data_IF_557054642252
#
_entry.id   IF_557054642252
#
_cell.length_a   1.000
_cell.length_b   1.000
_cell.length_c   1.000
_cell.angle_alpha   90.00
_cell.angle_beta   90.00
_cell.angle_gamma   90.00
#
_symmetry.space_group_name_H-M   'P 1'
#
loop_
_entity.id
_entity.type
_entity.pdbx_description
1 polymer ?
#
# COMPACT_ATOMS: atom_id res chain seq x y z
N UNK A 1 7.30 -14.04 -8.56
CA UNK A 1 5.46 -13.11 -8.87
C UNK A 1 5.47 -13.20 -10.18
N UNK A 2 3.60 -13.47 -10.05
CA UNK A 2 3.59 -13.16 -11.65
C UNK A 2 3.40 -11.49 -11.80
N UNK A 3 3.47 -10.56 -10.98
CA UNK A 3 3.11 -9.19 -11.53
C UNK A 3 4.24 -8.93 -12.31
N UNK A 4 5.62 -9.51 -11.77
CA UNK A 4 6.66 -9.01 -12.13
C UNK A 4 6.93 -9.43 -13.57
N UNK A 5 7.16 -11.32 -13.85
CA UNK A 5 7.20 -11.94 -14.87
C UNK A 5 5.75 -11.21 -16.38
N UNK A 6 4.83 -10.87 -15.77
CA UNK A 6 3.26 -10.71 -16.78
C UNK A 6 3.84 -9.36 -17.63
N UNK A 7 4.11 -8.20 -16.18
CA UNK A 7 4.30 -7.07 -17.04
C UNK A 7 6.45 -7.35 -18.16
N UNK A 8 6.49 -7.99 -17.58
CA UNK A 8 7.83 -7.90 -18.63
C UNK A 8 7.56 -8.64 -19.95
N UNK A 9 6.85 -9.60 -19.56
CA UNK A 9 6.36 -10.43 -21.27
C UNK A 9 5.34 -9.45 -22.01
N UNK A 10 5.03 -8.99 -21.37
CA UNK A 10 3.28 -7.54 -21.98
C UNK A 10 4.32 -6.79 -22.83
N UNK A 11 5.37 -6.16 -21.80
CA UNK A 11 6.16 -4.92 -22.33
C UNK A 11 7.08 -5.30 -23.70
N UNK A 12 7.70 -7.16 -23.47
CA UNK A 12 8.03 -7.74 -24.78
C UNK A 12 7.43 -7.76 -25.86
N UNK A 13 6.26 -8.09 -25.40
CA UNK A 13 5.01 -8.25 -26.71
C UNK A 13 4.53 -6.96 -27.41
N UNK A 14 4.17 -6.22 -26.38
CA UNK A 14 3.24 -5.01 -26.87
C UNK A 14 3.94 -3.10 -26.62
N UNK A 15 5.19 -3.54 -26.71
CA UNK A 15 6.32 -2.08 -26.10
C UNK A 15 5.55 -1.78 -24.71
N UNK A 16 6.21 -0.37 -24.60
CA UNK A 16 6.10 0.20 -23.23
C UNK A 16 4.89 1.09 -23.66
N UNK A 17 3.75 1.02 -22.97
CA UNK A 17 2.50 1.13 -22.33
C UNK A 17 2.06 2.22 -21.71
N UNK A 18 1.67 3.47 -21.62
CA UNK A 18 1.40 4.56 -20.53
C UNK A 18 0.51 3.91 -19.71
N UNK A 19 1.17 3.63 -18.29
CA UNK A 19 0.22 3.82 -16.96
C UNK A 19 -0.77 1.28 -16.99
N UNK A 20 0.04 1.24 -17.88
CA UNK A 20 0.07 -0.02 -18.20
C UNK A 20 1.28 -0.89 -18.33
N UNK A 21 2.35 -0.90 -19.15
CA UNK A 21 3.24 -1.70 -19.10
C UNK A 21 4.91 -0.82 -18.78
N UNK A 22 4.52 0.06 -18.52
CA UNK A 22 5.41 1.85 -18.44
C UNK A 22 6.22 1.38 -17.10
N UNK A 23 6.04 0.27 -16.45
CA UNK A 23 6.87 0.31 -14.91
C UNK A 23 7.17 -1.37 -15.32
N UNK A 24 7.96 -2.00 -13.92
CA UNK A 24 8.71 -2.89 -14.44
C UNK A 24 8.00 -4.24 -13.24
N UNK A 25 6.35 -3.80 -13.11
CA UNK A 25 5.63 -4.51 -12.14
C UNK A 25 3.94 -4.02 -12.68
N UNK A 26 3.01 -5.25 -12.16
CA UNK A 26 1.50 -4.16 -12.13
C UNK A 26 1.71 -4.42 -10.64
N UNK A 27 0.49 -3.80 -10.73
CA UNK A 27 -0.43 -3.55 -9.10
C UNK A 27 -0.75 -4.92 -8.62
N UNK A 28 -0.51 -5.11 -7.33
CA UNK A 28 -1.00 -6.94 -6.98
C UNK A 28 -2.72 -6.95 -7.15
N UNK A 29 -3.00 -7.79 -7.57
CA UNK A 29 -4.49 -7.74 -7.55
C UNK A 29 -5.63 -6.79 -8.29
N UNK A 30 -6.32 -6.77 -7.86
CA UNK A 30 -7.06 -5.79 -8.28
C UNK A 30 -7.14 -4.83 -7.75
N UNK A 31 -5.86 -4.14 -6.73
CA UNK A 31 -5.62 -2.94 -6.20
C UNK A 31 -5.51 -2.06 -7.29
N UNK A 32 -6.13 -0.50 -6.98
CA UNK A 32 -5.55 0.62 -7.69
C UNK A 32 -3.88 0.72 -8.10
N UNK A 33 -3.53 1.50 -9.23
CA UNK A 33 -1.92 1.58 -9.02
C UNK A 33 -1.51 2.47 -7.88
N UNK A 34 -0.50 1.39 -7.40
CA UNK A 34 -0.07 2.30 -5.99
C UNK A 34 0.86 3.58 -6.39
N UNK A 35 1.11 3.80 -7.43
CA UNK A 35 2.20 5.28 -7.76
C UNK A 35 0.93 6.56 -7.88
N UNK A 36 -0.45 6.04 -7.97
CA UNK A 36 -1.37 7.34 -7.64
C UNK A 36 -1.73 7.48 -6.29
N UNK A 37 -2.10 8.70 -5.92
CA UNK A 37 -2.25 8.93 -4.99
C UNK A 37 -4.13 9.22 -4.84
N UNK A 38 -5.10 8.17 -4.69
CA UNK A 38 -6.37 8.46 -4.41
C UNK A 38 -6.50 8.31 -3.20
N UNK A 39 -8.12 9.59 -2.93
CA UNK A 39 -8.33 9.27 -1.73
C UNK A 39 -8.81 7.84 -0.99
N UNK A 40 -9.05 7.46 0.40
CA UNK A 40 -9.61 5.95 0.74
C UNK A 40 -10.91 5.26 -0.28
N UNK A 41 -11.69 6.74 -0.23
CA UNK A 41 -13.24 7.14 -0.27
C UNK A 41 -12.79 6.63 -2.15
N UNK A 42 -12.05 7.36 -3.31
CA UNK A 42 -11.84 6.95 -4.80
C UNK A 42 -11.25 5.66 -4.43
N UNK A 43 -10.28 5.29 -3.99
CA UNK A 43 -9.89 3.47 -4.16
C UNK A 43 -11.09 2.97 -3.71
N UNK A 44 -11.57 2.80 -2.76
CA UNK A 44 -12.68 1.58 -2.62
C UNK A 44 -13.69 1.72 -3.63
N UNK A 45 -14.03 2.84 -3.84
CA UNK A 45 -14.96 2.96 -5.21
C UNK A 45 -14.32 2.26 -6.57
N UNK A 46 -13.68 2.26 -6.70
CA UNK A 46 -12.50 2.06 -7.66
C UNK A 46 -12.83 0.73 -7.86
N UNK A 47 -12.37 -0.11 -6.43
CA UNK A 47 -11.82 -1.41 -6.37
C UNK A 47 -13.23 -2.20 -6.17
N UNK A 48 -14.80 -1.80 -5.46
CA UNK A 48 -15.86 -2.46 -5.45
C UNK A 48 -16.25 -3.01 -6.17
N UNK A 49 -15.62 -3.08 -7.78
CA UNK A 49 -16.36 -3.63 -8.73
C UNK A 49 -16.16 -5.12 -8.94
N UNK A 50 -14.67 -5.01 -9.09
CA UNK A 50 -13.87 -6.49 -9.19
C UNK A 50 -14.81 -7.39 -8.39
N UNK A 51 -14.61 -7.29 -7.07
CA UNK A 51 -15.53 -8.95 -6.27
C UNK A 51 -16.70 -9.03 -6.80
N UNK A 52 -17.73 -8.01 -6.98
CA UNK A 52 -18.41 -8.06 -7.50
C UNK A 52 -18.76 -8.72 -9.13
N UNK A 53 -18.00 -8.54 -9.40
CA UNK A 53 -17.72 -9.31 -11.05
C UNK A 53 -17.67 -11.01 -10.73
N UNK A 54 -16.96 -11.34 -9.57
CA UNK A 54 -17.24 -12.87 -9.46
C UNK A 54 -15.52 -13.12 -9.22
N UNK A 55 -15.19 -12.60 -7.75
CA UNK A 55 -14.07 -13.31 -7.15
C UNK A 55 -14.48 -14.46 -6.48
N UNK A 56 -14.56 -15.54 -6.61
CA UNK A 56 -14.69 -16.82 -6.11
C UNK A 56 -13.82 -17.60 -4.89
N UNK A 57 -12.84 -16.78 -4.92
CA UNK A 57 -11.40 -17.41 -4.21
C UNK A 57 -11.21 -15.72 -2.94
N UNK A 58 -12.09 -14.71 -2.54
CA UNK A 58 -12.38 -14.25 -2.03
C UNK A 58 -11.49 -13.26 -2.41
N UNK A 59 -11.20 -11.93 -1.22
CA UNK A 59 -10.47 -10.93 -1.80
C UNK A 59 -10.19 -9.77 -0.46
N UNK A 60 -9.77 -9.00 -0.47
CA UNK A 60 -9.30 -7.81 0.97
C UNK A 60 -8.73 -6.94 -0.14
N UNK A 61 -9.57 -5.63 0.46
CA UNK A 61 -9.36 -3.93 0.09
C UNK A 61 -8.70 -3.62 1.64
N UNK A 62 -7.29 -2.81 0.56
CA UNK A 62 -6.08 -2.74 1.76
C UNK A 62 -6.32 -0.62 1.14
N UNK A 63 -6.53 -0.16 2.21
CA UNK A 63 -5.92 1.18 2.18
C UNK A 63 -4.69 1.51 2.78
N UNK A 64 -3.59 1.80 2.62
CA UNK A 64 -2.30 2.87 2.80
C UNK A 64 -2.65 3.91 3.97
N UNK A 65 -2.76 3.96 5.37
CA UNK A 65 -2.52 4.83 6.10
C UNK A 65 -1.15 5.34 6.77
N UNK A 66 -1.22 7.13 7.21
CA UNK A 66 0.00 7.35 7.71
C UNK A 66 -0.47 7.15 9.43
N UNK A 67 0.58 7.34 10.32
CA UNK A 67 0.29 7.32 11.46
C UNK A 67 -0.98 8.35 11.95
N UNK A 68 -2.54 7.41 12.14
CA UNK A 68 -3.22 8.23 12.71
C UNK A 68 -3.56 8.20 13.79
N UNK A 69 -2.72 8.03 14.94
CA UNK A 69 -2.52 7.67 16.65
C UNK A 69 -3.56 8.94 16.58
N UNK A 70 -3.55 10.54 16.26
CA UNK A 70 -3.66 11.55 16.91
C UNK A 70 -4.91 12.05 16.01
N UNK A 71 -5.35 10.91 15.30
CA UNK A 71 -6.63 11.88 14.16
C UNK A 71 -7.49 10.06 13.87
N UNK A 72 -7.78 9.69 14.97
CA UNK A 72 -8.56 8.24 14.70
C UNK A 72 -10.07 8.13 14.32
N UNK A 73 -10.50 9.50 14.04
CA UNK A 73 -12.09 9.88 13.29
C UNK A 73 -11.79 9.90 11.93
N UNK A 74 -10.56 9.76 11.42
CA UNK A 74 -10.21 9.96 10.21
C UNK A 74 -10.32 8.42 9.54
N UNK A 75 -9.86 7.32 10.49
CA UNK A 75 -9.55 5.91 10.24
C UNK A 75 -11.56 5.30 10.07
N UNK A 76 -12.28 6.14 11.19
CA UNK A 76 -13.64 5.58 11.33
C UNK A 76 -14.44 6.43 10.09
N UNK A 77 -14.29 7.39 9.33
CA UNK A 77 -15.31 7.81 8.25
C UNK A 77 -14.56 6.72 7.38
N UNK A 78 -13.27 6.15 7.31
CA UNK A 78 -13.14 5.42 6.09
C UNK A 78 -13.81 3.96 6.17
N UNK A 79 -13.97 3.64 7.83
CA UNK A 79 -15.01 2.29 7.80
C UNK A 79 -15.87 2.22 7.89
N UNK A 80 -17.05 3.35 8.05
CA UNK A 80 -17.74 3.83 7.90
C UNK A 80 -18.39 3.53 6.48
N UNK A 81 -17.54 4.32 5.61
CA UNK A 81 -17.87 4.50 4.11
C UNK A 81 -17.28 3.02 3.87
N UNK A 82 -16.60 2.01 4.37
CA UNK A 82 -16.58 0.74 3.11
C UNK A 82 -17.59 -0.23 3.83
N UNK A 83 -18.50 0.19 4.93
CA UNK A 83 -19.22 -0.60 5.70
C UNK A 83 -19.49 -1.34 4.87
N UNK A 84 -20.73 -0.56 3.86
CA UNK A 84 -22.18 -1.29 3.21
C UNK A 84 -21.59 -1.64 1.76
N UNK A 85 -20.13 -1.17 0.96
CA UNK A 85 -19.58 -1.36 -0.07
C UNK A 85 -18.67 -2.37 -0.18
N UNK A 86 -18.20 -3.07 0.94
CA UNK A 86 -17.07 -3.85 0.46
C UNK A 86 -16.67 -4.76 1.25
N UNK A 87 -16.71 -6.19 1.14
CA UNK A 87 -17.08 -7.62 2.51
C UNK A 87 -15.57 -7.35 2.79
N UNK A 88 -14.40 -6.91 2.77
CA UNK A 88 -13.40 -7.10 3.78
C UNK A 88 -12.36 -5.73 3.11
N UNK A 89 -12.25 -5.02 4.25
CA UNK A 89 -11.09 -3.73 4.66
C UNK A 89 -10.19 -4.35 5.54
N UNK A 90 -8.95 -4.42 4.77
CA UNK A 90 -7.67 -4.30 5.69
C UNK A 90 -6.96 -2.62 6.03
N UNK A 91 -6.90 -2.78 7.17
CA UNK A 91 -6.58 -1.45 7.71
C UNK A 91 -4.90 -1.50 7.68
N UNK A 92 -4.60 -0.71 7.00
CA UNK A 92 -2.84 -0.53 6.71
C UNK A 92 -2.23 0.25 7.61
N UNK A 93 -1.54 0.53 8.94
CA UNK A 93 -0.90 1.27 9.35
C UNK A 93 0.40 1.39 9.60
N UNK A 94 1.55 2.77 9.29
CA UNK A 94 2.92 1.81 9.74
C UNK A 94 3.07 1.76 11.38
N UNK A 95 3.98 0.41 11.22
CA UNK A 95 4.49 -0.07 12.56
C UNK A 95 6.16 -0.35 12.24
N UNK A 96 6.47 0.14 11.50
CA UNK A 96 8.71 -0.09 11.79
C UNK A 96 8.60 0.74 13.34
N UNK A 97 9.73 -0.62 13.49
CA UNK A 97 10.46 0.15 14.21
C UNK A 97 11.97 -0.07 14.67
N UNK A 98 12.40 1.21 15.05
CA UNK A 98 14.05 1.53 15.46
C UNK A 98 14.15 1.00 16.90
N UNK A 99 15.42 0.17 16.77
CA UNK A 99 15.60 -0.09 18.54
C UNK A 99 16.84 0.45 18.88
N UNK A 100 17.42 1.32 17.89
CA UNK A 100 18.91 2.25 17.82
C UNK A 100 18.32 3.85 18.32
N UNK A 101 17.12 3.89 18.07
CA UNK A 101 16.38 5.62 18.56
C UNK A 101 15.52 5.41 19.12
N UNK A 102 14.20 4.39 19.04
CA UNK A 102 13.09 3.95 19.65
C UNK A 102 12.40 5.51 18.37
N UNK A 103 12.72 4.57 17.56
CA UNK A 103 11.56 5.53 16.32
C UNK A 103 10.42 4.48 16.19
N UNK A 104 9.19 4.63 15.77
CA UNK A 104 7.91 4.18 15.56
C UNK A 104 7.06 4.66 14.34
N UNK A 105 7.17 4.12 13.41
CA UNK A 105 6.61 4.71 12.45
C UNK A 105 6.30 4.19 10.75
N UNK A 106 6.82 5.03 9.96
CA UNK A 106 6.80 4.47 8.40
C UNK A 106 8.60 5.00 7.86
N UNK A 107 9.12 3.47 7.72
CA UNK A 107 10.30 3.72 7.23
C UNK A 107 10.14 4.36 5.80
N UNK A 108 11.25 4.64 5.32
CA UNK A 108 11.46 5.35 4.24
C UNK A 108 12.09 4.12 3.37
N UNK A 109 11.89 3.85 2.05
CA UNK A 109 12.38 2.97 0.82
C UNK A 109 13.60 3.44 0.31
N UNK A 110 14.50 2.37 0.39
CA UNK A 110 15.65 2.92 0.03
C UNK A 110 16.30 1.99 -1.01
N UNK A 111 17.72 1.79 -2.15
CA UNK A 111 17.95 1.28 -2.48
C UNK A 111 18.08 -0.37 -2.41
N UNK A 112 18.25 -0.58 -1.01
CA UNK A 112 18.80 -1.15 -0.26
C UNK A 112 17.67 -2.22 0.41
N UNK A 113 16.55 -1.68 0.76
CA UNK A 113 15.36 -1.53 1.92
C UNK A 113 14.83 -0.71 2.41
N UNK A 114 14.63 -0.15 3.69
CA UNK A 114 14.27 0.09 4.04
C UNK A 114 15.13 0.87 5.36
N UNK A 115 14.66 2.19 5.63
CA UNK A 115 15.75 2.87 6.68
C UNK A 115 14.95 4.06 7.43
N UNK A 116 15.04 3.80 8.74
CA UNK A 116 14.17 4.69 10.13
C UNK A 116 14.84 6.08 9.42
N UNK A 117 13.61 6.93 9.56
CA UNK A 117 13.72 8.24 8.78
C UNK A 117 14.11 9.31 10.26
N UNK A 118 13.94 8.59 11.31
CA UNK A 118 14.93 9.49 12.22
C UNK A 118 16.74 9.75 11.99
N UNK A 119 17.24 8.37 11.97
CA UNK A 119 18.70 8.17 12.81
C UNK A 119 19.51 7.15 11.06
N UNK A 120 18.55 7.05 10.27
CA UNK A 120 19.33 5.96 8.91
C UNK A 120 19.22 4.76 9.12
N UNK A 121 19.09 4.45 10.53
CA UNK A 121 19.36 2.88 10.45
C UNK A 121 18.30 2.18 9.51
N UNK A 122 19.21 1.06 8.96
CA UNK A 122 18.82 0.02 8.11
C UNK A 122 19.29 -0.81 8.55
N UNK A 123 20.10 -1.67 9.71
CA UNK A 123 20.49 -2.50 10.08
C UNK A 123 19.79 -3.64 10.36
N UNK A 124 18.98 -5.23 9.86
CA UNK A 124 18.03 -5.64 10.23
C UNK A 124 18.46 -6.43 12.01
N UNK A 125 19.65 -5.93 12.28
CA UNK A 125 19.42 -6.71 13.55
C UNK A 125 18.97 -5.86 15.08
N UNK A 126 18.41 -4.57 14.10
CA UNK A 126 18.61 -3.23 14.76
C UNK A 126 17.31 -2.60 14.51
N UNK A 127 16.37 -3.34 13.18
CA UNK A 127 15.26 -2.53 13.15
C UNK A 127 14.41 -3.94 12.40
N UNK A 128 12.53 -3.22 12.89
CA UNK A 128 11.91 -4.29 12.67
C UNK A 128 11.11 -3.60 11.43
N UNK A 129 11.12 -4.18 10.33
CA UNK A 129 10.36 -3.38 9.16
C UNK A 129 9.01 -4.54 8.50
N UNK A 130 7.87 -3.88 8.65
CA UNK A 130 6.59 -4.50 8.47
C UNK A 130 6.04 -3.64 7.69
N UNK A 131 5.75 -4.36 6.55
CA UNK A 131 5.48 -4.27 5.52
C UNK A 131 3.88 -5.07 4.91
N UNK A 132 3.27 -4.62 4.05
CA UNK A 132 2.30 -5.33 3.39
C UNK A 132 2.77 -5.65 1.85
N UNK A 133 3.08 -7.34 2.45
CA UNK A 133 3.28 -8.59 1.23
C UNK A 133 2.66 -9.04 0.64
N UNK A 134 1.42 -8.71 -0.66
CA UNK A 134 0.56 -9.15 -1.03
C UNK A 134 -0.48 -9.35 0.33
N UNK A 135 -0.77 -10.38 0.71
CA UNK A 135 -2.09 -10.64 1.72
C UNK A 135 -1.88 -11.20 3.39
N UNK A 136 -0.38 -10.41 2.84
CA UNK A 136 0.26 -10.78 4.96
C UNK A 136 0.99 -9.50 5.05
N UNK A 137 1.37 -9.34 6.07
CA UNK A 137 2.37 -8.62 6.87
C UNK A 137 3.60 -8.91 7.10
N UNK A 138 4.72 -8.40 7.10
CA UNK A 138 6.17 -8.65 6.85
C UNK A 138 7.26 -7.92 6.74
N UNK A 139 8.42 -8.37 7.02
CA UNK A 139 9.61 -7.97 6.39
C UNK A 139 9.66 -7.87 4.83
N UNK A 140 9.75 -7.34 4.18
CA UNK A 140 10.14 -7.70 2.36
C UNK A 140 11.66 -8.00 2.06
N UNK A 141 12.49 -7.66 3.11
CA UNK A 141 13.69 -8.39 3.10
C UNK A 141 14.06 -9.81 3.72
N UNK A 142 13.64 -9.91 4.96
CA UNK A 142 13.43 -11.72 4.80
C UNK A 142 13.17 -12.68 4.22
N UNK A 143 12.23 -11.91 3.12
CA UNK A 143 11.75 -13.24 2.19
C UNK A 143 12.91 -13.27 1.02
N UNK A 144 13.18 -13.98 0.04
CA UNK A 144 13.36 -13.99 -1.32
C UNK A 144 11.85 -13.22 -2.00
N UNK A 145 11.77 -12.14 -2.38
CA UNK A 145 11.03 -12.16 -3.91
C UNK A 145 11.52 -11.55 -4.29
N UNK A 146 10.53 -11.76 -6.24
CA UNK A 146 10.84 -10.60 -7.32
C UNK A 146 11.30 -9.33 -7.19
N UNK A 147 12.43 -8.31 -8.20
CA UNK A 147 12.28 -7.33 -7.79
C UNK A 147 11.20 -6.23 -7.74
N UNK A 148 10.49 -6.59 -9.17
CA UNK A 148 9.27 -5.53 -9.27
C UNK A 148 8.37 -5.71 -7.92
N UNK A 149 8.43 -6.75 -6.85
CA UNK A 149 7.26 -6.57 -5.94
C UNK A 149 7.85 -5.75 -5.12
N UNK A 150 9.46 -5.96 -4.23
CA UNK A 150 10.28 -4.61 -3.88
C UNK A 150 9.71 -3.31 -4.74
N UNK A 151 10.11 -3.04 -5.55
CA UNK A 151 9.69 -1.97 -6.03
C UNK A 151 7.93 -1.67 -6.20
N UNK A 152 7.22 -2.41 -5.68
CA UNK A 152 5.86 -2.07 -5.83
C UNK A 152 5.69 -1.74 -4.73
N UNK A 153 6.03 -2.60 -3.65
CA UNK A 153 6.32 -1.97 -1.48
C UNK A 153 6.61 -0.65 -1.94
N UNK A 154 8.11 -0.23 -2.33
CA UNK A 154 8.25 1.12 -2.33
C UNK A 154 7.68 2.58 -2.85
N UNK A 155 6.93 1.53 -4.14
CA UNK A 155 6.53 2.67 -4.69
C UNK A 155 4.80 3.03 -4.26
N UNK A 156 4.35 2.96 -2.45
CA UNK A 156 3.18 2.67 -2.53
C UNK A 156 2.86 4.01 -2.05
N UNK A 157 2.01 4.97 -1.76
CA UNK A 157 1.49 6.68 -1.23
C UNK A 157 0.82 6.13 -0.77
N UNK A 158 0.76 6.74 0.26
CA UNK A 158 -0.43 7.02 1.92
C UNK A 158 -1.26 7.73 1.04
N UNK A 159 -2.97 7.34 1.70
CA UNK A 159 -3.66 7.99 0.89
C UNK A 159 -4.40 9.04 1.98
N UNK A 160 -4.08 9.39 2.57
CA UNK A 160 -4.13 10.49 3.81
C UNK A 160 -2.93 11.13 4.01
N UNK A 161 -2.05 11.62 3.15
CA UNK A 161 -0.86 12.35 3.50
C UNK A 161 -1.01 13.84 3.12
N UNK A 162 -1.49 14.24 4.55
CA UNK A 162 -1.26 15.73 4.22
C UNK A 162 -2.83 16.58 3.69
N UNK A 163 -3.69 16.05 3.24
CA UNK A 163 -5.02 16.55 2.98
C UNK A 163 -6.26 16.86 3.76
N UNK A 164 -7.07 17.33 3.66
CA UNK A 164 -8.28 17.48 3.93
C UNK A 164 -8.81 16.56 2.66
N UNK A 165 -10.37 15.55 3.35
CA UNK A 165 -10.93 14.66 2.73
C UNK A 165 -11.68 14.92 2.90
N UNK A 166 -12.72 15.40 2.01
CA UNK A 166 -14.07 15.73 1.46
C UNK A 166 -14.81 14.61 1.33
N UNK A 167 -15.50 14.05 1.73
CA UNK A 167 -16.66 13.34 1.22
C UNK A 167 -18.08 13.69 1.14
N UNK A 168 -19.32 13.45 0.73
CA UNK A 168 -20.90 13.87 0.38
C UNK A 168 -21.04 14.17 1.57
N UNK A 169 -20.63 15.53 2.54
CA UNK A 169 -21.18 15.94 3.61
C UNK A 169 -20.33 15.57 4.85
N UNK A 170 -19.48 15.40 4.72
CA UNK A 170 -18.16 15.16 6.10
C UNK A 170 -16.66 15.24 5.65
N UNK A 171 -16.12 16.62 6.38
CA UNK A 171 -15.06 17.47 6.45
C UNK A 171 -14.43 16.48 7.10
N UNK A 172 -13.09 15.82 6.87
CA UNK A 172 -12.09 14.64 7.81
C UNK A 172 -10.90 15.85 7.61
N UNK A 173 -10.62 16.18 8.48
CA UNK A 173 -8.69 16.80 8.75
C UNK A 173 -8.10 16.16 9.70
N UNK A 174 -6.80 15.86 8.43
CA UNK A 174 -5.64 15.89 9.67
C UNK A 174 -5.11 16.13 10.88
#
# INVERSE_FOLDING_TARGET
SLTDRFCRLDTEKFGSIPDITDKEYYTNSFHYDVRKNPTPFEKLDFEKVYPEAGASGGFIHYCEYPVLQQNPKALEAVWDYAYDRVGYLGTNTPIDRCYKCDFEGDFEPTERGFACPNCGNSDPKTVDVVKRTCGYLGNPQARPMVNGRHKEIAARVKHMNGSTIKTAGHEVTN
#
